data_IF_792515464297
#
_entry.id   IF_792515464297
#
_cell.length_a   1.000
_cell.length_b   1.000
_cell.length_c   1.000
_cell.angle_alpha   90.00
_cell.angle_beta   90.00
_cell.angle_gamma   90.00
#
_symmetry.space_group_name_H-M   'P 1'
#
loop_
_entity.id
_entity.type
_entity.pdbx_description
1 polymer ?
#
# COMPACT_ATOMS: atom_id res chain seq x y z
N UNK A 1 24.56 10.24 1.79
CA UNK A 1 23.06 9.76 1.64
C UNK A 1 22.87 9.01 2.94
N UNK A 2 21.99 9.60 3.75
CA UNK A 2 21.43 8.67 4.91
C UNK A 2 20.71 7.71 3.86
N UNK A 3 20.44 6.43 4.34
CA UNK A 3 19.64 5.47 4.20
C UNK A 3 18.75 5.25 4.48
N UNK A 4 17.30 5.02 4.01
CA UNK A 4 16.39 5.07 4.51
C UNK A 4 16.55 3.29 4.88
N UNK A 5 16.31 2.90 6.22
CA UNK A 5 16.30 1.48 6.75
C UNK A 5 14.85 0.61 6.57
N UNK A 6 14.80 -0.05 5.69
CA UNK A 6 13.68 -0.71 5.23
C UNK A 6 13.91 -2.17 6.18
N UNK A 7 12.75 -2.25 6.82
CA UNK A 7 12.64 -3.55 7.92
C UNK A 7 12.40 -4.95 7.06
N UNK A 8 12.60 -6.45 7.41
CA UNK A 8 11.57 -6.98 6.93
C UNK A 8 10.44 -6.99 7.31
N UNK A 9 10.08 -6.75 8.15
CA UNK A 9 8.69 -6.81 8.62
C UNK A 9 8.02 -5.58 7.02
N UNK A 10 8.52 -4.28 7.11
CA UNK A 10 8.01 -3.36 6.28
C UNK A 10 7.95 -4.31 4.45
N UNK A 11 8.82 -4.79 4.50
CA UNK A 11 9.15 -5.72 3.19
C UNK A 11 7.83 -6.80 3.08
N UNK A 12 7.54 -7.34 4.05
CA UNK A 12 6.08 -7.99 4.04
C UNK A 12 5.01 -7.07 3.46
N UNK A 13 4.82 -6.02 4.32
CA UNK A 13 3.98 -5.31 4.02
C UNK A 13 3.69 -4.56 2.61
N UNK A 14 4.97 -4.33 2.40
CA UNK A 14 5.18 -3.71 1.14
C UNK A 14 4.69 -4.94 -0.18
N UNK A 15 5.20 -6.10 -0.09
CA UNK A 15 4.48 -7.19 -0.63
C UNK A 15 2.91 -7.60 -0.38
N UNK A 16 2.74 -7.48 0.50
CA UNK A 16 0.94 -7.63 0.50
C UNK A 16 0.34 -6.36 0.04
N UNK A 17 0.74 -5.58 -0.14
CA UNK A 17 0.19 -4.08 -0.66
C UNK A 17 0.33 -3.81 -2.61
N UNK A 18 1.46 -4.77 -2.92
CA UNK A 18 1.42 -4.87 -4.05
C UNK A 18 0.74 -5.69 -4.56
N UNK A 19 0.36 -6.80 -3.88
CA UNK A 19 -0.47 -8.37 -3.95
C UNK A 19 -1.96 -7.22 -4.38
N UNK A 20 -1.98 -6.73 -3.44
CA UNK A 20 -3.70 -5.91 -3.39
C UNK A 20 -3.81 -5.38 -4.47
N UNK A 21 -2.76 -4.57 -4.50
CA UNK A 21 -3.14 -3.70 -5.91
C UNK A 21 -3.08 -4.26 -7.08
N UNK A 22 -2.57 -5.17 -7.50
CA UNK A 22 -2.84 -6.09 -8.14
C UNK A 22 -4.00 -7.26 -8.70
N UNK A 23 -4.48 -7.09 -7.55
CA UNK A 23 -6.26 -8.01 -7.24
C UNK A 23 -6.46 -6.87 -7.62
N UNK A 24 -6.99 -6.16 -7.43
CA UNK A 24 -7.42 -4.42 -8.15
C UNK A 24 -7.79 -4.09 -9.25
N UNK A 25 -6.43 -4.03 -9.52
CA UNK A 25 -6.10 -3.93 -11.07
C UNK A 25 -7.02 -4.85 -11.60
N UNK A 26 -6.67 -6.36 -11.95
CA UNK A 26 -7.28 -7.10 -12.60
C UNK A 26 -9.07 -7.20 -12.50
N UNK A 27 -9.25 -6.97 -10.87
CA UNK A 27 -11.07 -6.64 -11.03
C UNK A 27 -11.30 -5.59 -11.91
N UNK A 28 -10.47 -4.43 -11.70
CA UNK A 28 -10.93 -3.07 -13.09
C UNK A 28 -10.89 -3.65 -14.67
N UNK A 29 -9.69 -4.85 -15.02
CA UNK A 29 -9.49 -4.96 -16.19
C UNK A 29 -11.17 -5.44 -16.61
N UNK A 30 -11.18 -6.68 -15.72
CA UNK A 30 -12.78 -7.27 -16.13
C UNK A 30 -14.08 -6.67 -15.74
N UNK A 31 -14.05 -5.20 -15.36
CA UNK A 31 -15.00 -4.23 -15.27
C UNK A 31 -15.28 -3.39 -16.72
N UNK A 32 -14.40 -3.29 -17.59
CA UNK A 32 -13.88 -3.52 -18.79
C UNK A 32 -15.44 -3.97 -19.70
N UNK A 33 -15.79 -4.99 -19.12
CA UNK A 33 -16.59 -6.14 -19.90
C UNK A 33 -18.11 -5.26 -19.85
N UNK A 34 -18.48 -4.19 -19.71
CA UNK A 34 -19.73 -3.00 -20.53
C UNK A 34 -20.86 -3.23 -18.96
N UNK A 35 -20.40 -4.25 -18.14
CA UNK A 35 -21.64 -4.02 -16.84
C UNK A 35 -21.00 -3.01 -15.52
N UNK A 36 -22.13 -2.16 -15.04
CA UNK A 36 -21.90 -1.23 -13.67
C UNK A 36 -21.45 -2.48 -12.64
N UNK A 37 -20.32 -2.69 -11.89
CA UNK A 37 -19.86 -3.45 -11.32
C UNK A 37 -21.33 -3.04 -9.91
N UNK A 38 -21.59 -4.16 -9.05
CA UNK A 38 -22.67 -4.27 -8.30
C UNK A 38 -22.11 -3.37 -6.47
N UNK A 39 -22.76 -2.68 -6.22
CA UNK A 39 -22.68 -1.83 -5.32
C UNK A 39 -21.65 -2.57 -4.01
N UNK A 40 -21.63 -3.75 -3.88
CA UNK A 40 -20.90 -4.66 -2.78
C UNK A 40 -19.41 -4.80 -3.27
N UNK A 41 -19.21 -4.91 -4.71
CA UNK A 41 -17.62 -4.99 -4.89
C UNK A 41 -17.26 -3.77 -5.15
N UNK A 42 -18.15 -2.09 -5.43
CA UNK A 42 -17.30 -1.05 -5.12
C UNK A 42 -17.09 -1.06 -3.49
N UNK A 43 -17.80 -1.12 -3.10
CA UNK A 43 -17.39 -0.91 -1.27
C UNK A 43 -16.28 -2.34 -1.46
N UNK A 44 -16.20 -3.09 -1.62
CA UNK A 44 -15.41 -3.96 -0.68
C UNK A 44 -14.06 -3.42 -2.23
N UNK A 45 -13.71 -2.57 -3.06
CA UNK A 45 -13.17 -2.06 -3.67
C UNK A 45 -12.34 -1.07 -2.75
N UNK A 46 -13.05 -0.06 -2.52
CA UNK A 46 -12.99 1.29 -1.79
C UNK A 46 -12.33 0.64 -0.26
N UNK A 47 -12.81 -0.81 0.19
CA UNK A 47 -12.09 -1.17 1.71
C UNK A 47 -10.95 -1.50 1.31
N UNK A 48 -10.41 -2.23 0.21
CA UNK A 48 -8.92 -2.54 0.07
C UNK A 48 -8.32 -1.19 -0.41
N UNK A 49 -8.48 -0.41 -1.07
CA UNK A 49 -7.80 0.74 -1.59
C UNK A 49 -7.37 1.59 -0.43
N UNK A 50 -8.25 1.63 1.00
CA UNK A 50 -8.06 2.12 2.12
C UNK A 50 -7.19 1.53 2.67
N UNK A 51 -6.86 0.27 3.22
CA UNK A 51 -6.04 -0.85 4.17
C UNK A 51 -4.59 -0.36 2.83
N UNK A 52 -4.95 -0.55 1.63
CA UNK A 52 -3.31 0.07 0.73
C UNK A 52 -2.68 1.18 1.18
N UNK A 53 -3.85 2.19 1.18
CA UNK A 53 -3.43 3.44 1.28
C UNK A 53 -2.40 3.17 2.87
N UNK A 54 -3.17 2.87 3.84
CA UNK A 54 -2.65 3.27 5.51
C UNK A 54 -1.77 2.34 5.86
N UNK A 55 -1.70 1.12 4.97
CA UNK A 55 -0.40 0.65 5.23
C UNK A 55 1.17 1.02 4.39
N UNK A 56 0.23 2.06 3.51
CA UNK A 56 1.67 2.25 2.56
C UNK A 56 2.15 3.59 3.26
N UNK A 57 1.49 4.29 4.09
CA UNK A 57 1.88 5.29 4.81
C UNK A 57 2.34 5.10 5.96
N UNK A 58 1.87 3.92 6.76
CA UNK A 58 3.22 3.22 7.93
C UNK A 58 4.01 3.18 7.28
N UNK A 59 4.85 2.92 6.23
CA UNK A 59 5.90 2.38 5.99
C UNK A 59 6.28 3.94 5.28
N UNK A 60 6.03 4.61 5.22
CA UNK A 60 6.39 6.38 4.56
C UNK A 60 6.69 6.85 6.03
N UNK A 61 5.95 7.01 7.20
CA UNK A 61 6.72 7.33 8.02
C UNK A 61 7.56 6.44 8.95
N UNK A 62 7.69 5.36 9.15
CA UNK A 62 8.80 4.65 9.50
C UNK A 62 10.03 5.15 8.84
N UNK A 63 9.99 5.17 8.15
CA UNK A 63 11.31 5.50 6.46
C UNK A 63 11.53 7.01 6.98
N UNK A 64 10.92 7.79 7.29
CA UNK A 64 10.61 9.55 7.72
C UNK A 64 11.43 9.44 9.29
N UNK A 65 10.78 8.72 10.11
CA UNK A 65 11.08 8.66 11.24
C UNK A 65 12.66 8.10 11.41
N UNK A 66 12.60 6.67 10.54
CA UNK A 66 14.43 6.45 10.82
C UNK A 66 14.93 7.40 9.94
N UNK A 67 14.92 8.12 9.00
CA UNK A 67 15.75 9.15 8.94
C UNK A 67 15.67 10.69 9.59
N UNK A 68 15.11 10.84 10.21
CA UNK A 68 15.09 11.93 11.00
C UNK A 68 15.65 11.50 12.66
N UNK A 69 15.50 10.22 12.83
CA UNK A 69 16.26 9.37 13.99
C UNK A 69 17.78 9.37 13.44
N UNK A 70 18.22 8.98 12.30
CA UNK A 70 19.47 8.66 11.61
C UNK A 70 20.43 9.73 11.85
N UNK A 71 19.28 11.59 11.69
CA UNK A 71 20.08 12.82 11.80
C UNK A 71 20.58 13.08 13.33
N UNK A 72 20.27 12.62 14.19
CA UNK A 72 20.64 13.04 15.28
C UNK A 72 21.77 12.37 15.93
N UNK A 73 22.15 11.45 15.12
CA UNK A 73 23.41 10.65 15.45
C UNK A 73 25.09 11.99 15.58
N UNK A 74 25.60 12.04 16.40
CA UNK A 74 26.37 13.56 16.43
C UNK A 74 27.81 12.63 15.47
#
# INVERSE_FOLDING_TARGET
MTHATISHADLLRLEHLRNAGRFISDMTLLQECHEQPPTSQQAQLNSLIFLITEQLDGVVNRCQDGWMNGEVEP
#
